data_IF_771110398085
#
_entry.id   IF_771110398085
#
_cell.length_a   1.000
_cell.length_b   1.000
_cell.length_c   1.000
_cell.angle_alpha   90.00
_cell.angle_beta   90.00
_cell.angle_gamma   90.00
#
_symmetry.space_group_name_H-M   'P 1'
#
loop_
_entity.id
_entity.type
_entity.pdbx_description
1 polymer ?
#
# COMPACT_ATOMS: atom_id res chain seq x y z
N UNK A 1 -9.15 0.93 13.18
CA UNK A 1 -8.72 0.84 12.41
C UNK A 1 -9.30 0.81 10.97
N UNK A 2 -10.77 0.24 10.80
CA UNK A 2 -11.39 0.46 9.40
C UNK A 2 -11.54 1.59 9.06
N UNK A 3 -11.22 2.67 9.19
CA UNK A 3 -11.92 3.90 9.13
C UNK A 3 -10.24 4.29 8.02
N UNK A 4 -9.57 3.78 8.54
CA UNK A 4 -8.05 4.22 8.57
C UNK A 4 -7.61 2.97 7.00
N UNK A 5 -8.13 1.81 7.37
CA UNK A 5 -7.85 0.56 5.64
C UNK A 5 -8.92 1.35 4.88
N UNK A 6 -10.01 1.93 5.06
CA UNK A 6 -10.64 2.62 3.59
C UNK A 6 -10.27 3.51 3.22
N UNK A 7 -9.79 4.30 4.43
CA UNK A 7 -9.17 5.86 3.44
C UNK A 7 -8.04 5.12 2.41
N UNK A 8 -6.79 4.47 3.00
CA UNK A 8 -6.28 3.03 2.16
C UNK A 8 -6.59 3.30 0.36
N UNK A 9 -7.94 2.38 0.97
CA UNK A 9 -8.38 1.77 -0.44
C UNK A 9 -8.83 3.08 -1.10
N UNK A 10 -9.35 4.16 -0.40
CA UNK A 10 -9.62 5.42 -1.08
C UNK A 10 -8.31 5.99 -2.04
N UNK A 11 -7.33 6.10 -1.68
CA UNK A 11 -5.61 6.41 -1.73
C UNK A 11 -6.04 5.32 -2.99
N UNK A 12 -5.24 4.52 -2.40
CA UNK A 12 -4.89 3.48 -3.63
C UNK A 12 -6.64 3.40 -4.80
N UNK A 13 -7.71 3.89 -5.08
CA UNK A 13 -8.29 3.89 -5.92
C UNK A 13 -8.17 5.32 -6.86
N UNK A 14 -7.69 6.15 -5.84
CA UNK A 14 -7.66 7.51 -6.34
C UNK A 14 -6.05 7.41 -7.38
N UNK A 15 -5.07 6.51 -7.12
CA UNK A 15 -3.80 6.47 -7.55
C UNK A 15 -3.96 5.27 -9.14
N UNK A 16 -4.89 4.93 -8.73
CA UNK A 16 -5.29 3.78 -9.90
C UNK A 16 -5.83 4.74 -11.12
N UNK A 17 -6.91 5.72 -10.80
CA UNK A 17 -7.67 6.07 -11.74
C UNK A 17 -6.40 7.47 -12.29
N UNK A 18 -5.64 7.62 -11.70
CA UNK A 18 -4.77 8.62 -11.84
C UNK A 18 -3.58 8.33 -13.04
N UNK A 19 -3.31 7.25 -12.72
CA UNK A 19 -2.41 6.51 -13.34
C UNK A 19 -3.19 5.98 -14.47
N UNK A 20 -4.53 5.28 -14.52
CA UNK A 20 -5.36 5.04 -15.78
C UNK A 20 -5.46 6.26 -16.58
N UNK A 21 -5.15 7.43 -16.27
CA UNK A 21 -5.88 8.75 -17.04
C UNK A 21 -4.53 9.21 -17.71
N UNK A 22 -3.21 9.00 -17.15
CA UNK A 22 -2.18 8.94 -17.44
C UNK A 22 -1.66 8.01 -18.70
N UNK A 23 -1.80 6.93 -18.26
CA UNK A 23 -1.68 5.71 -19.96
C UNK A 23 -2.20 6.28 -20.97
N UNK A 24 -3.88 6.88 -20.77
CA UNK A 24 -4.32 7.09 -22.12
C UNK A 24 -3.70 8.00 -22.85
N UNK A 25 -3.57 9.72 -21.93
CA UNK A 25 -3.07 10.79 -22.60
C UNK A 25 -1.95 10.44 -22.71
N UNK A 26 -0.64 9.64 -22.49
CA UNK A 26 0.36 9.65 -23.06
C UNK A 26 0.72 8.44 -23.73
N UNK A 27 0.10 8.45 -24.99
CA UNK A 27 0.25 6.89 -25.81
C UNK A 27 1.56 7.58 -26.46
N UNK A 28 2.57 8.71 -26.25
CA UNK A 28 4.05 8.74 -26.79
C UNK A 28 5.11 7.91 -25.90
N UNK A 29 4.61 7.96 -24.76
CA UNK A 29 5.27 7.65 -23.31
C UNK A 29 5.83 6.10 -23.80
N UNK A 30 4.78 5.22 -24.51
CA UNK A 30 4.90 4.11 -24.51
C UNK A 30 6.00 3.41 -25.04
N UNK A 31 6.75 3.97 -25.90
CA UNK A 31 8.13 3.42 -26.77
C UNK A 31 9.03 3.73 -26.22
N UNK A 32 9.26 4.27 -25.09
CA UNK A 32 10.61 4.47 -24.08
C UNK A 32 10.84 3.41 -23.34
N UNK A 33 12.26 2.47 -22.90
CA UNK A 33 12.38 1.93 -22.33
C UNK A 33 12.22 2.34 -20.83
N UNK A 34 12.24 1.57 -19.88
CA UNK A 34 11.88 2.23 -18.02
C UNK A 34 13.27 2.19 -17.70
N UNK A 35 13.35 3.11 -17.33
CA UNK A 35 14.89 3.71 -16.77
C UNK A 35 15.47 2.57 -15.60
N UNK A 36 13.99 1.97 -14.43
CA UNK A 36 14.77 1.02 -13.81
C UNK A 36 14.16 -0.18 -13.97
N UNK A 37 13.52 -0.83 -14.79
CA UNK A 37 13.48 -2.02 -15.63
C UNK A 37 13.33 -1.95 -16.85
N UNK A 38 14.12 -1.45 -18.11
CA UNK A 38 14.92 -1.62 -19.25
C UNK A 38 14.29 -2.38 -20.07
N UNK A 39 14.02 -3.99 -19.72
CA UNK A 39 13.35 -5.04 -20.28
C UNK A 39 11.59 -4.29 -20.47
N UNK A 40 10.87 -3.51 -19.98
CA UNK A 40 9.81 -3.24 -20.45
C UNK A 40 9.49 -1.72 -20.65
N UNK A 41 8.45 -1.04 -21.46
CA UNK A 41 8.58 0.10 -21.84
C UNK A 41 7.69 0.66 -20.90
N UNK A 42 7.63 2.24 -20.36
CA UNK A 42 6.95 2.72 -19.14
C UNK A 42 5.90 2.46 -19.44
N UNK A 43 4.73 2.75 -20.31
CA UNK A 43 3.37 2.04 -20.38
C UNK A 43 3.63 0.75 -19.72
N UNK A 44 4.24 0.07 -20.48
CA UNK A 44 3.95 -1.78 -19.59
C UNK A 44 3.55 -1.69 -17.90
N UNK A 45 5.23 -1.01 -17.54
CA UNK A 45 5.68 -0.71 -16.25
C UNK A 45 4.07 -0.08 -15.35
N UNK A 46 3.70 1.09 -15.67
CA UNK A 46 2.39 1.70 -15.60
C UNK A 46 1.30 0.24 -15.53
N UNK A 47 1.47 0.18 -16.46
CA UNK A 47 -0.26 -1.05 -16.88
C UNK A 47 0.27 -1.94 -15.44
N UNK A 48 1.61 -2.63 -15.32
CA UNK A 48 1.37 -3.76 -14.13
C UNK A 48 1.02 -3.24 -13.04
N UNK A 49 1.83 -1.77 -12.70
CA UNK A 49 1.17 -1.05 -11.38
C UNK A 49 -0.26 -1.10 -11.06
N UNK A 50 -0.70 -0.62 -12.09
CA UNK A 50 -2.20 -0.32 -12.28
C UNK A 50 -2.88 -1.90 -11.57
N UNK A 51 -2.54 -2.79 -12.77
CA UNK A 51 -3.10 -3.66 -12.22
C UNK A 51 -2.52 -4.48 -10.52
N UNK A 52 -1.31 -4.54 -10.08
CA UNK A 52 -0.96 -4.94 -8.67
C UNK A 52 -1.69 -3.78 -7.67
N UNK A 53 -1.92 -2.46 -7.73
CA UNK A 53 -2.91 -1.80 -7.55
C UNK A 53 -4.58 -2.07 -7.16
N UNK A 54 -4.92 -2.38 -7.93
CA UNK A 54 -5.97 -3.46 -8.45
C UNK A 54 -6.50 -4.35 -7.85
N UNK A 55 -5.35 -5.40 -7.42
CA UNK A 55 -5.33 -6.21 -6.99
C UNK A 55 -5.35 -6.48 -5.32
N UNK A 56 -4.71 -5.60 -4.85
CA UNK A 56 -4.13 -4.86 -3.81
C UNK A 56 -5.72 -4.66 -3.40
N UNK A 57 -5.98 -3.65 -3.90
CA UNK A 57 -7.37 -2.58 -3.65
C UNK A 57 -9.00 -3.99 -3.75
N UNK A 58 -9.24 -5.01 -4.12
CA UNK A 58 -9.83 -5.88 -4.28
C UNK A 58 -9.83 -6.70 -3.13
N UNK A 59 -8.33 -6.85 -2.72
CA UNK A 59 -8.22 -7.64 -1.12
C UNK A 59 -8.16 -6.61 0.18
N UNK A 60 -8.13 -5.20 -0.12
CA UNK A 60 -8.65 -4.53 0.85
C UNK A 60 -10.43 -4.58 0.69
N UNK A 61 -11.08 -4.70 0.10
CA UNK A 61 -12.36 -4.72 0.13
C UNK A 61 -12.91 -5.93 0.06
N UNK A 62 -12.26 -7.14 0.25
CA UNK A 62 -12.66 -8.57 0.56
C UNK A 62 -12.87 -9.07 2.17
N UNK A 63 -12.91 -9.76 2.39
CA UNK A 63 -13.76 -9.86 3.55
C UNK A 63 -12.42 -10.77 4.58
N UNK A 64 -11.16 -10.91 4.46
CA UNK A 64 -10.08 -11.10 4.71
C UNK A 64 -9.74 -10.15 5.75
N UNK A 65 -8.85 -11.17 6.92
CA UNK A 65 -8.36 -10.72 7.89
C UNK A 65 -7.41 -9.52 7.87
N UNK A 66 -7.51 -8.36 8.52
CA UNK A 66 -7.05 -7.11 8.55
C UNK A 66 -5.55 -7.28 8.57
N UNK A 67 -4.67 -8.44 9.11
CA UNK A 67 -3.58 -8.18 8.68
C UNK A 67 -3.17 -9.31 7.50
N UNK A 68 -3.63 -9.76 6.63
CA UNK A 68 -3.40 -10.07 5.37
C UNK A 68 -3.79 -8.87 4.91
N UNK A 69 -4.53 -8.01 4.99
CA UNK A 69 -4.64 -6.43 4.23
C UNK A 69 -3.53 -5.69 4.88
N UNK A 70 -2.87 -6.14 5.69
CA UNK A 70 -1.56 -5.25 6.47
C UNK A 70 -0.89 -5.79 5.29
N UNK A 71 -0.50 -7.18 5.20
CA UNK A 71 0.74 -7.31 4.66
C UNK A 71 0.93 -7.00 2.98
N UNK A 72 -0.03 -7.29 2.38
CA UNK A 72 -0.42 -6.68 1.12
C UNK A 72 -0.28 -5.41 0.90
N UNK A 73 -0.65 -4.31 1.59
CA UNK A 73 -0.23 -3.09 1.37
C UNK A 73 1.18 -2.91 1.74
N UNK A 74 1.70 -3.69 2.89
CA UNK A 74 2.96 -3.19 3.37
C UNK A 74 4.05 -3.79 1.82
N UNK A 75 3.64 -4.77 1.43
CA UNK A 75 4.78 -5.65 0.04
C UNK A 75 4.10 -4.34 -1.01
N UNK A 76 3.05 -3.74 -1.04
CA UNK A 76 2.90 -2.81 -2.50
C UNK A 76 3.70 -1.67 -1.95
N UNK A 77 3.73 -0.99 -1.12
CA UNK A 77 4.30 -0.05 -0.35
C UNK A 77 5.81 0.03 -0.56
N UNK A 78 6.63 -1.42 -0.10
CA UNK A 78 7.38 -1.74 -0.20
C UNK A 78 8.22 -1.92 -1.65
N UNK A 79 7.51 -2.35 -3.00
CA UNK A 79 7.43 -2.35 -4.17
C UNK A 79 7.77 -0.90 -4.62
N UNK A 80 6.44 -0.21 -4.69
CA UNK A 80 6.95 1.47 -4.96
C UNK A 80 8.09 1.95 -4.07
N UNK A 81 8.30 1.83 -2.83
CA UNK A 81 9.53 1.99 -2.39
C UNK A 81 10.48 2.05 -3.21
N UNK A 82 10.88 0.89 -2.90
CA UNK A 82 12.30 -0.02 -3.85
C UNK A 82 12.17 0.77 -5.55
N UNK A 83 11.14 1.16 -6.56
CA UNK A 83 11.09 1.57 -7.67
C UNK A 83 11.48 3.10 -7.67
N UNK A 84 10.63 3.65 -7.11
CA UNK A 84 11.09 4.91 -6.17
C UNK A 84 13.13 5.21 -5.79
N UNK A 85 13.58 4.13 -5.02
CA UNK A 85 15.11 4.68 -4.85
C UNK A 85 15.81 4.35 -5.88
N UNK A 86 15.51 3.11 -6.78
CA UNK A 86 16.36 2.99 -7.81
C UNK A 86 16.28 4.17 -8.83
N UNK A 87 14.73 4.44 -9.13
CA UNK A 87 14.36 5.66 -10.06
C UNK A 87 15.47 6.83 -9.46
N UNK A 88 14.93 7.35 -8.50
CA UNK A 88 16.15 8.50 -7.21
C UNK A 88 17.83 8.35 -8.14
N UNK A 89 18.23 7.60 -8.55
CA UNK A 89 19.38 7.33 -8.42
C UNK A 89 19.79 7.42 -10.01
N UNK A 90 19.38 6.40 -11.10
CA UNK A 90 19.24 6.85 -11.95
C UNK A 90 18.68 8.09 -12.90
N UNK A 91 17.52 8.82 -12.48
CA UNK A 91 17.28 9.65 -13.34
C UNK A 91 17.99 11.11 -13.12
N UNK A 92 18.91 10.77 -12.23
CA UNK A 92 19.50 12.39 -11.67
C UNK A 92 18.79 13.24 -10.66
N UNK A 93 19.45 14.51 -10.51
CA UNK A 93 18.87 15.48 -9.47
C UNK A 93 17.92 16.50 -10.40
N UNK A 94 17.19 16.08 -9.66
CA UNK A 94 15.42 17.41 -10.61
C UNK A 94 14.30 16.40 -11.26
N UNK A 95 14.57 15.00 -11.71
CA UNK A 95 13.17 14.44 -12.80
C UNK A 95 12.02 13.54 -11.37
N UNK A 96 11.08 13.79 -11.43
CA UNK A 96 10.05 13.81 -10.60
C UNK A 96 9.91 12.13 -11.41
N UNK A 97 9.94 11.16 -9.43
CA UNK A 97 9.64 9.60 -10.03
C UNK A 97 7.92 9.67 -10.80
N UNK A 98 7.58 9.17 -11.96
CA UNK A 98 6.45 8.94 -12.42
C UNK A 98 5.75 7.90 -11.44
N UNK A 99 5.83 7.88 -10.66
CA UNK A 99 5.20 6.80 -9.51
C UNK A 99 3.66 7.07 -9.56
N UNK A 100 3.41 8.31 -9.99
CA UNK A 100 2.04 9.17 -9.28
C UNK A 100 1.43 8.95 -11.07
N UNK A 101 2.26 8.51 -11.79
CA UNK A 101 1.47 8.71 -13.86
C UNK A 101 2.15 9.99 -13.79
N UNK A 102 1.41 10.91 -15.35
CA UNK A 102 2.22 12.05 -16.19
C UNK A 102 1.37 13.04 -15.29
N UNK A 103 0.40 12.65 -14.53
CA UNK A 103 -0.51 13.89 -14.40
C UNK A 103 0.01 15.11 -13.53
N UNK A 104 1.10 14.80 -12.65
CA UNK A 104 2.25 16.04 -12.07
C UNK A 104 2.54 16.79 -12.89
N UNK A 105 2.74 16.01 -14.11
CA UNK A 105 3.13 17.27 -15.51
C UNK A 105 2.32 17.90 -16.33
N UNK A 106 0.92 17.48 -16.11
CA UNK A 106 -0.21 17.92 -16.65
C UNK A 106 -0.21 19.47 -15.58
N UNK A 107 -0.39 19.17 -14.79
CA UNK A 107 -0.68 20.00 -13.12
C UNK A 107 -0.23 21.17 -12.97
N UNK A 108 1.27 21.05 -13.87
CA UNK A 108 2.31 22.02 -13.87
C UNK A 108 2.97 21.73 -12.22
N UNK A 109 2.60 21.02 -11.61
CA UNK A 109 3.10 20.48 -10.15
C UNK A 109 4.65 20.83 -10.05
N UNK A 110 5.52 21.85 -9.28
CA UNK A 110 6.85 21.46 -8.99
C UNK A 110 7.29 20.00 -8.64
N UNK A 111 8.35 19.49 -9.70
CA UNK A 111 8.65 18.38 -9.23
C UNK A 111 8.79 17.82 -7.75
N UNK A 112 9.54 18.89 -7.16
CA UNK A 112 9.52 18.72 -5.62
C UNK A 112 8.30 18.60 -4.69
N UNK A 113 7.20 18.81 -4.95
CA UNK A 113 5.98 18.75 -4.51
C UNK A 113 5.14 17.21 -4.59
N UNK A 114 5.32 16.96 -5.88
CA UNK A 114 5.12 15.63 -6.29
C UNK A 114 5.56 14.62 -5.94
N UNK A 115 6.88 14.54 -5.51
CA UNK A 115 7.60 13.86 -4.90
C UNK A 115 7.45 13.26 -3.26
N UNK A 116 7.39 14.97 -2.88
CA UNK A 116 7.03 14.63 -0.91
C UNK A 116 5.50 14.44 -1.58
N UNK A 117 4.90 14.65 -2.39
CA UNK A 117 3.60 13.96 -1.83
C UNK A 117 3.34 12.48 -1.98
N UNK A 118 4.00 11.86 -3.33
CA UNK A 118 4.44 10.87 -3.22
C UNK A 118 4.93 9.75 -1.60
N UNK A 119 6.11 10.24 -0.89
CA UNK A 119 6.62 9.97 0.05
C UNK A 119 6.07 9.60 1.01
N UNK A 120 4.81 11.33 1.23
CA UNK A 120 4.02 10.95 1.98
C UNK A 120 2.66 10.49 2.14
N UNK A 121 2.50 9.81 1.01
CA UNK A 121 1.35 8.66 0.74
C UNK A 121 1.91 7.27 0.88
N UNK A 122 3.35 7.14 0.87
CA UNK A 122 3.64 5.65 1.06
C UNK A 122 3.98 5.90 2.24
N UNK A 123 4.83 6.98 3.22
CA UNK A 123 4.75 6.73 4.70
C UNK A 123 3.25 6.55 5.12
N UNK A 124 2.00 6.86 5.10
CA UNK A 124 0.93 6.96 5.36
C UNK A 124 0.59 5.46 4.83
N UNK A 125 0.68 4.79 3.80
CA UNK A 125 -0.13 3.23 3.37
C UNK A 125 1.03 2.13 4.70
N UNK A 126 2.41 2.27 4.39
CA UNK A 126 3.13 1.79 5.26
C UNK A 126 2.82 1.90 7.30
N UNK A 127 2.21 2.80 7.31
CA UNK A 127 1.77 3.17 8.78
C UNK A 127 0.48 2.40 8.75
N UNK A 128 -0.11 2.69 8.18
CA UNK A 128 -1.64 2.13 8.15
C UNK A 128 -1.55 -0.03 8.56
N UNK A 129 -0.52 0.08 7.49
CA UNK A 129 -0.11 -1.38 7.08
C UNK A 129 0.70 -1.62 7.89
N UNK A 130 1.47 -1.38 9.28
CA UNK A 130 1.89 -1.64 10.45
C UNK A 130 0.56 -1.65 11.45
N UNK A 131 0.20 -0.80 11.51
CA UNK A 131 -0.63 -0.38 12.49
C UNK A 131 -1.92 -1.58 12.69
N UNK A 132 -2.40 -1.86 11.47
CA UNK A 132 -3.30 -3.53 10.96
C UNK A 132 -2.30 -4.47 11.65
N UNK A 133 -1.04 -4.58 11.57
CA UNK A 133 -0.53 -6.39 11.56
C UNK A 133 -0.56 -6.25 13.02
N UNK A 134 -0.20 -4.67 13.89
CA UNK A 134 0.23 -4.91 15.37
C UNK A 134 -1.38 -5.05 15.94
N UNK A 135 -2.45 -4.52 15.74
CA UNK A 135 -3.61 -4.65 16.05
C UNK A 135 -3.96 -5.81 16.24
N UNK A 136 -3.93 -6.90 15.85
CA UNK A 136 -4.31 -8.13 15.77
C UNK A 136 -3.63 -9.20 16.28
N UNK A 137 -2.30 -8.92 16.56
CA UNK A 137 -1.18 -9.55 17.66
C UNK A 137 -1.80 -8.94 18.97
N UNK A 138 -2.41 -7.73 19.41
CA UNK A 138 -2.55 -7.26 20.33
C UNK A 138 -3.80 -8.11 20.93
N UNK A 139 -5.03 -7.54 19.94
CA UNK A 139 -6.05 -8.50 20.19
C UNK A 139 -6.30 -10.03 20.14
N UNK A 140 -5.20 -10.75 19.35
CA UNK A 140 -4.93 -11.81 19.43
C UNK A 140 -4.46 -12.46 20.92
N UNK A 141 -3.60 -12.14 21.74
CA UNK A 141 -2.80 -11.59 23.21
C UNK A 141 -4.22 -11.68 23.99
N UNK A 142 -4.70 -10.39 24.25
CA UNK A 142 -6.09 -10.06 25.17
C UNK A 142 -6.82 -11.00 25.10
N UNK A 143 -7.58 -12.41 23.84
CA UNK A 143 -8.09 -13.24 23.70
C UNK A 143 -7.23 -14.10 24.39
N UNK A 144 -5.97 -14.54 24.24
CA UNK A 144 -5.79 -15.47 25.04
C UNK A 144 -5.59 -15.43 26.38
N UNK A 145 -5.14 -14.11 27.48
CA UNK A 145 -5.26 -13.91 28.45
C UNK A 145 -6.43 -14.08 29.07
N UNK A 146 -7.59 -13.80 28.78
CA UNK A 146 -9.09 -13.86 28.76
C UNK A 146 -9.28 -15.32 28.83
N UNK A 147 -8.93 -16.21 28.11
CA UNK A 147 -8.79 -17.65 28.33
C UNK A 147 -8.35 -18.36 29.20
N UNK A 148 -7.02 -17.78 29.86
CA UNK A 148 -6.61 -18.80 30.60
C UNK A 148 -6.93 -18.52 32.02
N UNK A 149 -7.66 -16.89 32.22
CA UNK A 149 -7.74 -16.36 33.67
C UNK A 149 -9.40 -17.13 33.98
N UNK A 150 -9.88 -17.40 33.21
CA UNK A 150 -11.30 -18.31 33.50
C UNK A 150 -10.99 -19.38 33.95
N UNK A 151 -10.13 -20.50 33.60
CA UNK A 151 -10.32 -22.06 33.77
C UNK A 151 -9.82 -21.88 35.14
N UNK A 152 -9.31 -21.34 36.02
CA UNK A 152 -8.77 -20.97 37.33
C UNK A 152 -9.95 -21.46 38.46
N UNK A 153 -11.17 -21.32 38.07
CA UNK A 153 -12.31 -21.29 39.30
C UNK A 153 -13.13 -21.93 38.67
N UNK A 154 -13.01 -23.80 38.94
CA UNK A 154 -14.00 -24.98 39.04
C UNK A 154 -14.34 -24.64 40.94
N UNK A 155 -15.22 -24.29 41.41
CA UNK A 155 -15.24 -24.48 42.49
C UNK A 155 -15.25 -26.02 42.99
N UNK A 156 -14.40 -26.08 44.44
CA UNK A 156 -14.13 -27.71 44.57
C UNK A 156 -15.68 -28.13 44.63
N UNK A 157 -16.16 -29.72 44.41
CA UNK A 157 -17.22 -30.07 44.62
C UNK A 157 -17.60 -30.36 45.62
N UNK A 158 -18.65 -29.52 46.28
CA UNK A 158 -18.51 -30.48 47.80
C UNK A 158 -18.08 -32.09 48.17
N UNK A 159 -17.13 -32.42 49.08
CA UNK A 159 -17.24 -33.82 49.62
C UNK A 159 -18.34 -33.77 50.49
N UNK A 160 -19.53 -34.75 50.04
CA UNK A 160 -20.60 -35.43 50.90
C UNK A 160 -19.26 -36.30 52.06
N UNK A 161 -19.88 -36.24 53.12
CA UNK A 161 -19.62 -37.54 54.34
C UNK A 161 -20.58 -37.91 54.33
#
# INVERSE_FOLDING_TARGET
MALSVTAAGLILLLTVVLKGVSVVLSPSAGSRPDLVLPLFSVRGVWIAAIALELAVLALLLSSVSLRSKGYALLWLASVFFVYRMIWSQEAGNGQACPCLGSLVQYLDIPAGVGDRLAVGLLGYLSGVALAAIMWERVVTLALRDSKEGGSGKRPAAPVDH
#
